data_IF_823285064638
#
_entry.id   IF_823285064638
#
_cell.length_a   1.000
_cell.length_b   1.000
_cell.length_c   1.000
_cell.angle_alpha   90.00
_cell.angle_beta   90.00
_cell.angle_gamma   90.00
#
_symmetry.space_group_name_H-M   'P 1'
#
loop_
_entity.id
_entity.type
_entity.pdbx_description
1 polymer ?
#
# COMPACT_ATOMS: atom_id res chain seq x y z
N UNK A 1 75.19 -35.10 22.09
CA UNK A 1 73.94 -35.60 21.71
C UNK A 1 73.50 -34.87 20.22
N UNK A 2 73.98 -35.31 19.32
CA UNK A 2 73.55 -36.16 18.04
C UNK A 2 72.46 -34.96 17.36
N UNK A 3 73.23 -34.18 16.24
CA UNK A 3 73.59 -35.12 14.88
C UNK A 3 72.53 -35.92 13.96
N UNK A 4 72.11 -35.52 12.36
CA UNK A 4 71.74 -36.05 11.52
C UNK A 4 70.24 -36.04 10.89
N UNK A 5 70.06 -35.25 10.17
CA UNK A 5 70.57 -35.44 8.32
C UNK A 5 70.08 -34.04 7.63
N UNK A 6 71.32 -33.94 6.63
CA UNK A 6 71.41 -32.93 5.65
C UNK A 6 71.41 -33.71 4.21
N UNK A 7 70.79 -32.88 3.39
CA UNK A 7 71.62 -33.41 1.76
C UNK A 7 70.40 -32.40 0.83
N UNK A 8 71.10 -31.28 0.56
CA UNK A 8 72.03 -31.13 -0.80
C UNK A 8 71.58 -30.95 -2.01
N UNK A 9 71.35 -30.43 -3.06
CA UNK A 9 72.59 -29.29 -3.51
C UNK A 9 71.90 -29.42 -5.08
N UNK A 10 72.05 -27.73 -5.96
CA UNK A 10 72.40 -27.38 -7.20
C UNK A 10 71.52 -27.73 -8.39
N UNK A 11 70.50 -26.74 -9.32
CA UNK A 11 71.31 -25.33 -10.29
C UNK A 11 71.33 -25.89 -11.22
N UNK A 12 70.67 -24.81 -12.46
CA UNK A 12 71.47 -24.47 -13.40
C UNK A 12 70.72 -24.49 -14.71
N UNK A 13 70.57 -23.22 -15.45
CA UNK A 13 70.32 -22.81 -16.78
C UNK A 13 69.16 -22.90 -17.59
N UNK A 14 68.70 -22.04 -18.09
CA UNK A 14 68.84 -20.71 -19.35
C UNK A 14 68.48 -21.32 -20.38
N UNK A 15 67.66 -20.85 -20.74
CA UNK A 15 67.22 -20.09 -22.44
C UNK A 15 65.90 -20.76 -22.54
N UNK A 16 65.35 -19.52 -22.79
CA UNK A 16 64.43 -18.85 -24.03
C UNK A 16 63.97 -20.01 -25.50
N UNK A 17 62.70 -20.25 -25.16
CA UNK A 17 61.78 -20.16 -27.11
C UNK A 17 60.69 -19.73 -26.76
N UNK A 18 60.45 -18.77 -27.41
CA UNK A 18 59.08 -18.01 -28.28
C UNK A 18 58.56 -19.20 -29.10
N UNK A 19 57.13 -19.19 -29.13
CA UNK A 19 56.37 -19.24 -29.98
C UNK A 19 55.16 -18.85 -29.35
N UNK A 20 54.18 -18.06 -30.51
CA UNK A 20 53.04 -17.33 -29.85
C UNK A 20 52.16 -18.52 -29.99
N UNK A 21 51.27 -19.19 -29.40
CA UNK A 21 49.64 -19.70 -29.21
C UNK A 21 48.66 -18.63 -28.84
N UNK A 22 48.16 -17.74 -29.75
CA UNK A 22 46.74 -17.17 -29.20
C UNK A 22 45.92 -18.35 -28.75
N UNK A 23 45.86 -18.63 -27.82
CA UNK A 23 44.63 -18.86 -26.93
C UNK A 23 43.06 -18.26 -25.88
N UNK A 24 42.32 -18.09 -26.73
CA UNK A 24 40.82 -17.17 -26.38
C UNK A 24 41.36 -17.85 -24.56
N UNK A 25 41.69 -17.22 -23.71
CA UNK A 25 41.38 -17.43 -22.24
C UNK A 25 39.91 -17.00 -22.27
N UNK A 26 38.53 -17.16 -22.74
CA UNK A 26 37.18 -16.55 -22.10
C UNK A 26 37.37 -16.17 -20.65
N UNK A 27 37.14 -15.04 -20.30
CA UNK A 27 36.96 -14.44 -18.62
C UNK A 27 35.81 -15.17 -18.17
N UNK A 28 35.94 -16.06 -17.68
CA UNK A 28 34.77 -16.74 -16.45
C UNK A 28 34.01 -15.58 -16.60
N UNK A 29 32.99 -15.77 -16.98
CA UNK A 29 31.30 -14.72 -16.55
C UNK A 29 31.24 -14.15 -15.80
N UNK A 30 31.70 -12.93 -15.44
CA UNK A 30 31.50 -12.29 -13.69
C UNK A 30 29.58 -12.87 -13.49
N UNK A 31 29.53 -12.95 -12.33
CA UNK A 31 28.10 -13.21 -11.83
C UNK A 31 27.08 -12.86 -12.47
N UNK A 32 27.41 -11.16 -12.45
CA UNK A 32 26.48 -10.20 -12.98
C UNK A 32 26.25 -10.48 -14.08
N UNK A 33 27.08 -11.20 -15.15
CA UNK A 33 27.22 -11.06 -16.76
C UNK A 33 25.77 -12.10 -16.96
N UNK A 34 25.82 -13.75 -15.93
CA UNK A 34 25.00 -14.71 -15.95
C UNK A 34 23.83 -14.00 -15.50
N UNK A 35 23.47 -13.79 -14.47
CA UNK A 35 21.94 -13.02 -14.21
C UNK A 35 21.38 -11.95 -15.08
N UNK A 36 22.31 -11.17 -15.69
CA UNK A 36 21.47 -10.35 -16.80
C UNK A 36 21.35 -11.03 -18.05
N UNK A 37 21.39 -12.20 -18.21
CA UNK A 37 21.24 -13.00 -19.18
C UNK A 37 19.97 -13.96 -19.21
N UNK A 38 19.87 -14.06 -17.84
CA UNK A 38 18.30 -15.13 -17.35
C UNK A 38 16.87 -14.30 -16.64
N UNK A 39 17.10 -12.82 -16.35
CA UNK A 39 16.41 -11.94 -15.79
C UNK A 39 15.35 -11.92 -17.10
N UNK A 40 15.78 -12.06 -17.84
CA UNK A 40 13.92 -11.87 -19.07
C UNK A 40 13.48 -13.16 -19.09
N UNK A 41 13.61 -13.86 -18.96
CA UNK A 41 13.18 -15.52 -18.78
C UNK A 41 12.21 -15.65 -17.69
N UNK A 42 13.12 -15.67 -16.47
CA UNK A 42 12.63 -15.50 -15.45
C UNK A 42 11.30 -14.51 -15.39
N UNK A 43 11.02 -13.06 -15.84
CA UNK A 43 9.87 -12.58 -15.61
C UNK A 43 9.21 -12.88 -16.60
N UNK A 44 9.35 -13.33 -18.36
CA UNK A 44 8.58 -13.73 -18.53
C UNK A 44 7.41 -15.28 -18.15
N UNK A 45 8.32 -15.88 -17.15
CA UNK A 45 7.61 -17.06 -17.03
C UNK A 45 6.84 -16.47 -15.28
N UNK A 46 7.54 -15.17 -14.73
CA UNK A 46 6.61 -14.98 -13.28
C UNK A 46 5.22 -14.38 -14.09
N UNK A 47 5.53 -13.62 -15.10
CA UNK A 47 4.38 -12.92 -15.99
C UNK A 47 3.30 -14.36 -16.13
N UNK A 48 3.82 -15.05 -16.50
CA UNK A 48 2.60 -16.35 -16.94
C UNK A 48 2.03 -17.21 -15.29
N UNK A 49 3.10 -17.57 -14.84
CA UNK A 49 2.57 -17.64 -13.37
C UNK A 49 1.56 -17.07 -12.76
N UNK A 50 1.51 -15.27 -12.91
CA UNK A 50 0.23 -14.29 -12.49
C UNK A 50 -0.94 -14.45 -13.52
N UNK A 51 -0.84 -14.58 -14.46
CA UNK A 51 -1.96 -14.69 -15.54
C UNK A 51 -2.81 -15.98 -15.28
N UNK A 52 -1.87 -16.94 -14.94
CA UNK A 52 -2.75 -18.45 -15.15
C UNK A 52 -4.15 -18.33 -13.75
N UNK A 53 -5.21 -18.49 -13.91
CA UNK A 53 -6.27 -18.59 -13.27
C UNK A 53 -5.82 -19.49 -11.82
N UNK A 54 -5.23 -20.44 -12.39
CA UNK A 54 -4.89 -21.75 -11.36
C UNK A 54 -3.97 -21.45 -10.43
N UNK A 55 -2.70 -20.60 -10.98
CA UNK A 55 -2.03 -20.55 -9.56
C UNK A 55 -2.34 -20.09 -8.53
N UNK A 56 -1.60 -20.61 -7.64
CA UNK A 56 -1.94 -20.74 -5.83
C UNK A 56 -0.73 -19.59 -5.40
N UNK A 57 -1.02 -18.43 -4.98
CA UNK A 57 -0.50 -18.03 -3.68
C UNK A 57 0.85 -18.64 -3.66
N UNK A 58 0.88 -19.86 -2.33
CA UNK A 58 2.53 -20.49 -2.43
C UNK A 58 3.05 -21.00 -3.33
N UNK A 59 2.72 -20.92 -4.40
CA UNK A 59 3.51 -21.13 -6.33
C UNK A 59 4.21 -19.96 -6.09
N UNK A 60 3.38 -18.97 -6.23
CA UNK A 60 4.06 -17.28 -6.33
C UNK A 60 5.12 -17.14 -5.37
N UNK A 61 5.03 -17.07 -4.16
CA UNK A 61 5.97 -17.43 -3.18
C UNK A 61 7.17 -18.49 -3.31
N UNK A 62 6.98 -19.53 -3.62
CA UNK A 62 7.91 -20.55 -4.23
C UNK A 62 8.59 -19.76 -4.99
N UNK A 63 7.76 -19.22 -6.27
CA UNK A 63 8.78 -18.96 -7.66
C UNK A 63 9.63 -17.17 -7.32
N UNK A 64 9.20 -16.36 -6.37
CA UNK A 64 9.73 -15.49 -5.87
C UNK A 64 10.77 -15.58 -5.08
N UNK A 65 10.97 -16.85 -4.42
CA UNK A 65 11.71 -17.19 -3.25
C UNK A 65 13.19 -18.01 -4.14
N UNK A 66 12.75 -18.89 -4.77
CA UNK A 66 13.85 -19.06 -5.99
C UNK A 66 14.32 -17.85 -6.45
N UNK A 67 13.70 -17.12 -7.13
CA UNK A 67 14.40 -16.38 -8.30
C UNK A 67 14.77 -14.93 -8.00
N UNK A 68 14.68 -14.30 -6.73
CA UNK A 68 14.68 -12.89 -6.07
C UNK A 68 15.91 -12.44 -6.65
N UNK A 69 16.86 -13.21 -6.20
CA UNK A 69 18.41 -13.36 -6.17
C UNK A 69 19.04 -12.77 -7.83
N UNK A 70 18.62 -13.25 -8.90
CA UNK A 70 18.65 -13.64 -9.88
C UNK A 70 18.25 -12.20 -10.56
N UNK A 71 17.16 -11.21 -10.08
CA UNK A 71 16.91 -10.76 -11.20
C UNK A 71 17.35 -9.22 -10.03
N UNK A 72 17.29 -8.43 -11.31
CA UNK A 72 17.32 -6.86 -10.57
C UNK A 72 16.59 -6.23 -9.41
N UNK A 73 17.19 -5.10 -8.58
CA UNK A 73 16.38 -4.97 -7.98
C UNK A 73 14.92 -4.47 -7.89
N UNK A 74 14.56 -3.83 -9.24
CA UNK A 74 13.73 -2.91 -9.80
C UNK A 74 12.37 -4.17 -10.01
N UNK A 75 13.10 -5.52 -10.85
CA UNK A 75 11.95 -6.49 -11.03
C UNK A 75 12.53 -7.36 -9.67
N UNK A 76 12.91 -7.58 -8.88
CA UNK A 76 12.27 -7.81 -7.57
C UNK A 76 11.59 -7.68 -6.94
N UNK A 77 11.39 -5.59 -7.10
CA UNK A 77 10.56 -5.42 -6.48
C UNK A 77 8.79 -5.28 -7.47
N UNK A 78 9.15 -5.65 -8.77
CA UNK A 78 7.62 -5.92 -9.53
C UNK A 78 7.64 -7.39 -8.74
N UNK A 79 8.03 -8.44 -8.39
CA UNK A 79 7.61 -9.59 -8.42
C UNK A 79 7.29 -9.60 -6.97
N UNK A 80 7.67 -8.94 -5.84
CA UNK A 80 7.13 -8.86 -4.61
C UNK A 80 5.88 -7.71 -4.28
N UNK A 81 5.62 -6.87 -5.15
CA UNK A 81 4.39 -6.26 -5.33
C UNK A 81 3.35 -6.67 -5.77
N UNK A 82 3.79 -7.75 -6.55
CA UNK A 82 2.76 -8.52 -7.40
C UNK A 82 2.58 -9.96 -6.43
N UNK A 83 3.26 -10.03 -5.91
CA UNK A 83 2.78 -11.56 -4.58
C UNK A 83 1.85 -10.40 -3.75
N UNK A 84 2.73 -9.66 -3.19
CA UNK A 84 1.40 -8.80 -2.12
C UNK A 84 0.17 -8.47 -2.68
N UNK A 85 -0.23 -8.09 -3.91
CA UNK A 85 -1.55 -7.78 -4.77
C UNK A 85 -2.30 -9.08 -4.46
N UNK A 86 -1.35 -10.16 -5.38
CA UNK A 86 -2.21 -11.60 -5.25
C UNK A 86 -2.68 -11.88 -3.61
N UNK A 87 -1.98 -11.98 -2.80
CA UNK A 87 -2.79 -11.93 -1.38
C UNK A 87 -3.60 -11.03 -0.95
N UNK A 88 -3.41 -9.65 -0.96
CA UNK A 88 -4.75 -8.95 -0.95
C UNK A 88 -5.81 -8.94 -1.65
N UNK A 89 -5.93 -9.11 -2.71
CA UNK A 89 -6.58 -10.17 -3.79
C UNK A 89 -7.85 -10.97 -3.17
N UNK A 90 -6.73 -12.07 -2.82
CA UNK A 90 -6.85 -13.30 -2.38
C UNK A 90 -7.92 -13.58 -1.12
N UNK A 91 -7.39 -12.65 -0.15
CA UNK A 91 -7.50 -13.12 1.16
C UNK A 91 -8.82 -12.56 2.07
N UNK A 92 -9.92 -12.14 1.08
CA UNK A 92 -11.22 -12.06 1.49
C UNK A 92 -12.08 -13.48 1.22
N UNK A 93 -11.92 -14.06 0.41
CA UNK A 93 -12.33 -15.36 -0.17
C UNK A 93 -11.21 -16.81 0.90
N UNK A 94 -10.16 -16.33 1.59
CA UNK A 94 -9.65 -16.95 1.99
C UNK A 94 -10.54 -17.23 4.18
N UNK A 95 -10.75 -15.53 4.18
CA UNK A 95 -11.46 -15.06 5.78
C UNK A 95 -12.82 -15.44 5.49
N UNK A 96 -13.68 -15.54 4.29
CA UNK A 96 -14.65 -15.78 3.94
C UNK A 96 -14.67 -17.65 4.41
N UNK A 97 -14.01 -18.45 4.04
CA UNK A 97 -13.78 -20.04 4.10
C UNK A 97 -13.37 -19.99 5.60
N UNK A 98 -12.33 -19.35 5.97
CA UNK A 98 -11.98 -19.12 7.69
C UNK A 98 -12.70 -18.98 8.56
N UNK A 99 -14.03 -18.13 8.25
CA UNK A 99 -15.06 -17.89 9.07
C UNK A 99 -15.98 -19.29 9.12
N UNK A 100 -16.56 -19.94 7.99
CA UNK A 100 -17.60 -20.45 7.53
C UNK A 100 -16.93 -22.27 8.17
N UNK A 101 -16.03 -22.52 8.48
CA UNK A 101 -15.05 -24.05 8.61
C UNK A 101 -15.29 -23.85 10.04
N UNK A 102 -16.03 -24.18 10.63
CA UNK A 102 -16.44 -24.57 12.25
C UNK A 102 -15.70 -25.41 12.99
N UNK A 103 -15.24 -26.36 11.89
CA UNK A 103 -14.02 -27.43 12.81
C UNK A 103 -12.64 -27.00 13.16
N UNK A 104 -12.38 -26.00 11.89
CA UNK A 104 -11.09 -25.07 12.15
C UNK A 104 -11.17 -24.27 13.02
N UNK A 105 -12.41 -23.40 13.53
CA UNK A 105 -12.85 -22.45 14.36
C UNK A 105 -12.53 -23.57 16.49
N UNK A 106 -13.08 -24.51 15.78
CA UNK A 106 -13.62 -25.45 17.23
C UNK A 106 -12.06 -25.45 17.63
N UNK A 107 -11.17 -26.22 16.92
CA UNK A 107 -9.75 -26.78 16.82
C UNK A 107 -8.77 -25.97 17.23
N UNK A 108 -8.77 -24.48 16.87
CA UNK A 108 -8.08 -23.18 16.74
C UNK A 108 -8.30 -22.74 18.25
N UNK A 109 -9.61 -22.91 19.28
CA UNK A 109 -10.78 -22.20 20.27
C UNK A 109 -9.68 -23.56 21.23
N UNK A 110 -10.03 -24.32 21.10
CA UNK A 110 -9.64 -25.33 22.03
C UNK A 110 -7.81 -25.40 22.37
N UNK A 111 -7.09 -25.14 21.23
CA UNK A 111 -5.64 -25.15 21.65
C UNK A 111 -5.23 -23.98 22.18
N UNK A 112 -5.93 -22.86 21.63
CA UNK A 112 -5.93 -21.67 22.21
C UNK A 112 -6.00 -21.96 23.92
N UNK A 113 -7.17 -22.23 24.33
CA UNK A 113 -7.45 -22.49 25.73
C UNK A 113 -6.42 -23.48 26.68
N UNK A 114 -5.93 -24.36 25.55
CA UNK A 114 -5.02 -25.55 26.17
C UNK A 114 -3.30 -24.37 26.21
N UNK A 115 -3.19 -23.97 25.23
CA UNK A 115 -1.18 -23.34 25.65
C UNK A 115 -1.43 -22.40 26.00
N UNK A 116 -2.42 -21.25 26.46
CA UNK A 116 -2.43 -20.10 27.09
C UNK A 116 -1.54 -19.25 26.34
N UNK A 117 -0.76 -19.39 25.25
CA UNK A 117 0.10 -18.41 24.16
C UNK A 117 -0.43 -17.76 23.48
N UNK A 118 0.71 -17.00 22.74
CA UNK A 118 0.54 -16.85 21.05
C UNK A 118 0.47 -17.73 20.28
N UNK A 119 1.31 -19.08 20.66
CA UNK A 119 2.22 -19.58 19.90
C UNK A 119 1.10 -21.16 19.49
N UNK A 120 0.31 -20.94 19.99
CA UNK A 120 -1.19 -22.15 20.15
C UNK A 120 -1.70 -23.00 18.78
N UNK A 121 -1.29 -22.09 17.72
CA UNK A 121 -1.03 -23.00 16.45
C UNK A 121 -0.16 -24.53 16.77
N UNK A 122 0.78 -24.27 17.16
CA UNK A 122 1.45 -25.63 17.58
C UNK A 122 0.82 -26.34 18.53
N UNK A 123 -0.20 -26.20 19.11
CA UNK A 123 -1.23 -27.04 20.14
C UNK A 123 -2.17 -27.78 19.52
N UNK A 124 -2.56 -27.61 18.23
CA UNK A 124 -3.56 -27.90 17.33
C UNK A 124 -3.11 -29.73 17.63
N UNK A 125 -4.37 -30.35 17.47
CA UNK A 125 -4.07 -31.47 17.47
C UNK A 125 -4.50 -32.54 16.26
N UNK A 126 -5.82 -31.81 15.57
CA UNK A 126 -6.58 -32.47 14.14
C UNK A 126 -5.21 -32.17 13.05
N UNK A 127 -5.30 -33.13 12.88
CA UNK A 127 -3.92 -33.32 11.19
C UNK A 127 -4.71 -32.47 10.17
N UNK A 128 -5.86 -32.79 10.06
CA UNK A 128 -6.53 -32.34 8.25
C UNK A 128 -6.57 -30.40 9.11
N UNK A 129 -6.86 -29.48 10.13
CA UNK A 129 -6.39 -28.76 10.42
C UNK A 129 -4.97 -27.70 10.44
N UNK A 130 -4.15 -28.81 10.75
CA UNK A 130 -2.68 -28.71 10.56
C UNK A 130 -2.18 -28.29 9.39
N UNK A 131 -2.86 -29.60 8.13
CA UNK A 131 -2.36 -29.59 7.09
C UNK A 131 -2.99 -27.85 6.51
N UNK A 132 -4.18 -27.87 6.30
CA UNK A 132 -4.56 -26.29 6.13
C UNK A 132 -4.01 -25.21 6.64
N UNK A 133 -3.62 -24.91 8.04
CA UNK A 133 -2.82 -24.15 8.38
C UNK A 133 -1.60 -23.80 7.39
N UNK A 134 -0.61 -24.81 7.67
CA UNK A 134 0.56 -24.65 6.90
C UNK A 134 0.29 -24.09 5.68
N UNK A 135 -0.94 -24.81 4.92
CA UNK A 135 -1.25 -24.37 3.51
C UNK A 135 -0.95 -22.87 3.19
N UNK A 136 -1.77 -22.29 4.46
CA UNK A 136 -1.94 -20.46 4.88
C UNK A 136 -1.13 -20.29 4.94
N UNK A 137 0.11 -20.64 6.16
CA UNK A 137 1.63 -20.00 5.98
C UNK A 137 2.59 -20.15 4.88
N UNK A 138 2.22 -21.39 4.01
CA UNK A 138 3.20 -21.83 2.83
C UNK A 138 2.31 -20.36 2.10
N UNK A 139 1.30 -20.08 2.10
CA UNK A 139 0.53 -18.49 0.96
C UNK A 139 1.17 -17.63 1.71
N UNK A 140 1.64 -17.63 2.70
CA UNK A 140 2.52 -16.16 3.53
C UNK A 140 1.53 -15.36 4.14
N UNK A 141 0.88 -16.06 4.71
CA UNK A 141 -0.05 -15.50 5.69
C UNK A 141 -0.49 -16.06 7.17
N UNK A 142 -0.56 -15.60 8.17
CA UNK A 142 -0.33 -15.60 9.73
C UNK A 142 -1.78 -15.87 10.46
N UNK A 143 -2.27 -16.51 11.49
CA UNK A 143 -3.71 -16.42 12.42
C UNK A 143 -3.73 -15.19 13.13
N UNK A 144 -4.53 -14.29 13.08
CA UNK A 144 -4.88 -13.30 14.69
C UNK A 144 -6.20 -14.30 14.96
N UNK A 145 -6.52 -12.90 15.92
CA UNK A 145 -7.92 -13.67 16.66
C UNK A 145 -8.70 -11.87 16.79
N UNK A 146 -9.14 -11.90 16.94
CA UNK A 146 -10.73 -10.74 17.61
C UNK A 146 -11.90 -11.76 18.16
N UNK A 147 -12.54 -11.27 19.30
CA UNK A 147 -13.73 -11.15 19.46
C UNK A 147 -14.01 -12.99 19.40
N UNK A 148 -13.08 -13.75 19.81
CA UNK A 148 -12.79 -15.36 19.80
C UNK A 148 -13.22 -15.80 18.34
N UNK A 149 -13.15 -15.32 16.99
CA UNK A 149 -12.89 -15.64 15.70
C UNK A 149 -11.49 -15.80 15.93
N UNK A 150 -10.75 -16.31 14.82
CA UNK A 150 -9.61 -16.44 14.33
C UNK A 150 -9.83 -16.43 12.38
N UNK A 151 -8.65 -15.81 12.13
CA UNK A 151 -9.12 -15.58 10.75
C UNK A 151 -7.65 -14.96 10.29
N UNK A 152 -6.94 -15.19 8.93
CA UNK A 152 -5.87 -14.99 8.40
C UNK A 152 -5.59 -13.01 8.17
N UNK A 153 -4.52 -13.35 8.07
CA UNK A 153 -3.75 -11.72 7.51
C UNK A 153 -2.30 -11.77 6.88
N UNK A 154 -2.22 -11.48 6.22
CA UNK A 154 -0.99 -11.01 5.51
C UNK A 154 0.33 -11.31 6.46
N UNK A 155 0.95 -11.95 6.49
CA UNK A 155 2.15 -12.01 7.22
C UNK A 155 3.41 -11.01 6.58
N UNK A 156 3.95 -9.84 6.82
CA UNK A 156 4.04 -9.01 6.27
C UNK A 156 5.98 -8.92 6.81
N UNK A 157 6.20 -10.14 7.99
CA UNK A 157 7.42 -10.54 8.28
C UNK A 157 8.09 -11.48 7.17
N UNK A 158 7.12 -12.17 6.33
CA UNK A 158 7.81 -12.92 5.72
C UNK A 158 8.68 -12.26 4.51
N UNK A 159 8.52 -11.39 4.27
CA UNK A 159 8.79 -10.26 3.10
C UNK A 159 10.20 -9.84 3.55
N UNK A 160 10.66 -9.49 4.89
CA UNK A 160 11.62 -9.21 5.31
C UNK A 160 13.21 -9.53 4.51
N UNK A 161 12.87 -10.93 4.64
CA UNK A 161 13.96 -11.53 3.76
C UNK A 161 14.43 -11.31 2.51
N UNK A 162 13.42 -10.46 1.79
CA UNK A 162 13.24 -9.95 0.64
C UNK A 162 14.05 -8.69 0.34
N UNK A 163 14.27 -8.17 1.50
CA UNK A 163 14.99 -6.71 1.45
C UNK A 163 16.29 -6.40 0.72
N UNK A 164 16.80 -6.88 1.45
CA UNK A 164 18.58 -7.22 0.67
C UNK A 164 18.36 -6.86 -1.02
N UNK A 165 17.54 -7.74 -1.43
CA UNK A 165 16.93 -7.71 -2.72
C UNK A 165 16.37 -6.60 -3.29
N UNK A 166 15.75 -5.44 -2.58
CA UNK A 166 14.61 -4.90 -3.23
C UNK A 166 14.99 -3.75 -3.24
N UNK A 167 14.22 -2.73 -3.92
CA UNK A 167 14.95 -1.28 -4.09
C UNK A 167 15.10 -0.36 -2.62
N UNK A 168 15.56 0.76 -2.04
CA UNK A 168 14.99 1.32 -0.98
C UNK A 168 13.70 1.34 -0.35
N UNK A 169 13.16 2.12 -0.99
CA UNK A 169 11.49 2.77 -1.10
C UNK A 169 11.36 1.34 -1.07
N UNK A 170 10.85 -0.14 -1.58
CA UNK A 170 9.91 -0.83 -1.28
C UNK A 170 10.19 -1.49 -0.27
N UNK A 171 11.77 -1.49 0.27
CA UNK A 171 12.21 -2.07 1.44
C UNK A 171 11.51 -1.28 2.88
N UNK A 172 11.28 -0.15 2.79
CA UNK A 172 11.15 0.49 3.61
C UNK A 172 9.46 0.99 3.69
N UNK A 173 9.00 0.58 2.85
CA UNK A 173 7.40 0.11 2.74
C UNK A 173 6.98 -1.16 3.26
N UNK A 174 8.03 -2.19 3.10
CA UNK A 174 8.17 -3.60 4.10
C UNK A 174 8.14 -3.75 5.18
N UNK A 175 9.02 -2.48 5.91
CA UNK A 175 9.31 -2.72 6.84
C UNK A 175 8.53 -1.23 8.05
N UNK A 176 7.99 -0.71 7.67
CA UNK A 176 6.56 -0.20 7.77
C UNK A 176 5.39 -1.43 7.96
N UNK A 177 5.49 -1.75 7.21
CA UNK A 177 4.39 -2.90 7.23
C UNK A 177 4.36 -3.92 8.03
N UNK A 178 5.48 -4.26 8.23
CA UNK A 178 5.46 -5.79 8.96
C UNK A 178 5.28 -5.45 10.29
N UNK A 179 5.82 -3.73 11.45
CA UNK A 179 5.83 -3.38 11.98
C UNK A 179 4.08 -3.22 12.17
N UNK A 180 2.98 -2.61 11.03
CA UNK A 180 1.77 -2.51 11.42
C UNK A 180 1.15 -4.02 11.81
N UNK A 181 1.90 -5.17 11.27
CA UNK A 181 0.85 -6.77 11.05
C UNK A 181 1.97 -7.06 12.36
N UNK A 182 2.81 -6.57 12.93
CA UNK A 182 3.16 -7.53 14.47
C UNK A 182 2.30 -6.97 15.21
N UNK A 183 2.62 -5.64 15.54
CA UNK A 183 1.66 -4.90 16.22
C UNK A 183 0.87 -3.94 16.02
N UNK A 184 -0.54 -4.22 15.89
CA UNK A 184 -1.64 -3.56 15.20
C UNK A 184 -1.77 -2.54 16.13
N UNK A 185 -1.73 -1.15 15.40
CA UNK A 185 -1.94 0.06 16.55
C UNK A 185 -3.59 0.12 17.49
N UNK A 186 -4.64 -0.24 16.79
CA UNK A 186 -5.92 -0.51 17.70
C UNK A 186 -6.32 -1.39 17.18
N UNK A 187 -7.03 -2.01 18.24
CA UNK A 187 -7.96 -3.14 18.39
C UNK A 187 -9.18 -3.08 19.88
N UNK A 188 -10.39 -3.47 18.97
CA UNK A 188 -11.35 -3.07 20.19
C UNK A 188 -12.01 -1.80 20.62
N UNK A 189 -12.18 -1.20 19.44
CA UNK A 189 -11.90 0.31 19.87
C UNK A 189 -10.48 0.98 20.71
N UNK A 190 -9.89 0.11 21.84
CA UNK A 190 -8.64 0.54 22.09
C UNK A 190 -7.37 0.58 21.16
N UNK A 191 -6.57 1.86 21.87
CA UNK A 191 -5.18 1.86 21.38
C UNK A 191 -4.24 0.64 21.94
N UNK A 192 -3.64 -0.28 21.33
CA UNK A 192 -2.41 -1.01 21.67
C UNK A 192 -1.41 -0.51 21.44
N UNK A 193 -0.92 0.13 20.99
CA UNK A 193 0.77 0.90 21.38
C UNK A 193 0.15 2.41 22.01
N UNK A 194 1.66 2.63 22.89
CA UNK A 194 1.71 3.79 23.27
C UNK A 194 1.64 5.00 22.71
N UNK A 195 1.34 6.10 22.99
CA UNK A 195 1.11 7.43 22.36
C UNK A 195 2.64 7.71 21.41
N UNK A 196 3.44 7.30 22.63
CA UNK A 196 4.97 7.57 21.87
C UNK A 196 5.39 6.49 20.65
N UNK A 197 4.67 5.56 20.88
CA UNK A 197 4.66 4.48 19.34
C UNK A 197 4.28 4.89 18.68
N UNK A 198 2.48 5.34 18.66
CA UNK A 198 2.07 5.82 17.73
C UNK A 198 2.54 7.81 16.97
N UNK A 199 2.79 8.14 17.11
CA UNK A 199 3.66 9.23 16.96
C UNK A 199 4.80 8.89 16.19
N UNK A 200 5.47 7.80 16.81
CA UNK A 200 7.24 7.15 15.66
C UNK A 200 6.49 6.64 14.51
N UNK A 201 5.74 6.04 14.81
CA UNK A 201 5.12 5.48 13.46
C UNK A 201 4.65 6.22 12.48
N UNK A 202 3.56 7.38 12.97
CA UNK A 202 3.06 8.41 12.06
C UNK A 202 4.44 9.45 11.59
N UNK A 203 5.10 9.41 12.31
CA UNK A 203 6.11 10.43 11.33
C UNK A 203 7.56 9.47 10.87
N UNK A 204 7.65 8.60 10.80
CA UNK A 204 7.98 7.24 10.21
C UNK A 204 7.06 6.76 8.50
N UNK A 205 6.04 7.14 8.64
CA UNK A 205 4.83 7.20 7.25
C UNK A 205 5.40 8.45 6.72
N UNK A 206 5.72 9.90 7.59
CA UNK A 206 5.42 11.10 6.75
C UNK A 206 6.64 10.85 6.35
N UNK A 207 7.88 10.41 6.90
CA UNK A 207 9.29 10.48 6.33
C UNK A 207 9.13 9.58 4.87
N UNK A 208 8.75 8.73 4.80
CA UNK A 208 8.20 7.16 3.54
C UNK A 208 8.29 8.79 2.32
N UNK A 209 6.52 9.34 2.67
CA UNK A 209 6.00 9.97 1.72
C UNK A 209 7.34 11.33 1.20
N UNK A 210 8.30 12.12 1.98
CA UNK A 210 8.49 13.02 1.67
C UNK A 210 9.86 11.94 1.00
N UNK A 211 10.55 10.88 1.45
CA UNK A 211 11.46 10.36 0.62
C UNK A 211 11.71 9.79 -0.53
N UNK A 212 10.08 9.28 -0.97
CA UNK A 212 9.54 8.51 -2.04
C UNK A 212 8.55 9.05 -2.61
N UNK A 213 8.30 10.25 -2.89
CA UNK A 213 6.88 11.09 -3.51
C UNK A 213 6.47 10.04 -4.99
N UNK A 214 7.13 9.62 -5.27
CA UNK A 214 6.39 8.50 -6.83
C UNK A 214 6.55 7.09 -6.68
N UNK A 215 6.57 7.00 -5.52
CA UNK A 215 6.65 5.31 -5.18
C UNK A 215 5.31 4.76 -5.21
N UNK A 216 4.88 3.53 -5.78
CA UNK A 216 3.70 2.89 -6.18
C UNK A 216 2.98 2.49 -4.61
N UNK A 217 3.54 2.47 -3.38
CA UNK A 217 3.33 2.70 -2.28
C UNK A 217 2.74 3.78 -1.78
N UNK A 218 2.91 5.07 -2.07
CA UNK A 218 2.05 6.26 -1.29
C UNK A 218 0.54 6.35 -1.44
N UNK A 219 -0.06 5.63 -1.68
CA UNK A 219 -1.37 5.98 -1.45
C UNK A 219 -1.43 5.00 0.02
N UNK A 220 -1.25 3.56 0.20
CA UNK A 220 -0.87 2.79 1.08
C UNK A 220 -0.51 3.81 2.48
N UNK A 221 0.30 4.31 2.20
CA UNK A 221 1.36 5.03 3.47
C UNK A 221 0.27 6.60 3.70
N UNK A 222 -0.06 7.13 2.41
CA UNK A 222 -0.72 8.08 3.10
C UNK A 222 -2.33 7.88 3.50
N UNK A 223 -3.00 6.71 3.22
CA UNK A 223 -3.92 6.36 4.29
C UNK A 223 -3.69 5.42 5.27
N UNK A 224 -2.74 5.30 5.67
CA UNK A 224 -2.16 4.86 7.01
C UNK A 224 -1.65 6.19 8.01
N UNK A 225 -1.12 7.07 7.37
CA UNK A 225 -0.36 7.87 8.03
C UNK A 225 -2.04 8.83 8.63
N UNK A 226 -2.94 8.85 7.24
CA UNK A 226 -4.42 9.99 7.58
C UNK A 226 -4.70 8.93 8.91
N UNK A 227 -5.24 7.30 9.00
CA UNK A 227 -5.31 6.97 10.10
C UNK A 227 -4.97 7.05 11.70
N UNK A 228 -3.63 7.45 11.45
CA UNK A 228 -2.71 7.69 12.57
C UNK A 228 -2.90 8.93 12.96
N UNK A 229 -2.87 10.07 12.05
CA UNK A 229 -3.24 11.02 12.72
C UNK A 229 -4.83 11.70 12.93
N UNK A 230 -5.76 10.85 13.03
CA UNK A 230 -6.68 10.18 13.39
C UNK A 230 -6.78 9.83 15.10
N UNK A 231 -5.90 9.24 15.25
CA UNK A 231 -5.40 8.12 16.69
C UNK A 231 -4.92 9.49 17.40
N UNK A 232 -3.94 10.25 16.92
CA UNK A 232 -3.09 11.24 17.69
C UNK A 232 -4.11 12.67 17.88
N UNK A 233 -5.02 12.98 17.03
CA UNK A 233 -6.03 13.85 17.02
C UNK A 233 -7.05 13.68 18.11
N UNK A 234 -7.14 12.63 18.28
CA UNK A 234 -8.67 12.26 18.93
C UNK A 234 -8.48 11.11 19.85
N UNK A 235 -7.46 10.20 19.68
CA UNK A 235 -7.81 9.05 20.38
C UNK A 235 -8.35 7.67 19.96
N UNK A 236 -8.54 6.88 20.54
CA UNK A 236 -9.93 5.89 20.36
C UNK A 236 -10.92 5.69 21.66
N UNK A 237 -11.76 5.00 20.90
CA UNK A 237 -13.29 5.25 22.06
C UNK A 237 -12.71 4.47 23.44
N UNK A 238 -12.18 3.68 23.57
CA UNK A 238 -11.64 3.00 24.80
C UNK A 238 -10.38 3.62 24.89
N UNK A 239 -9.58 4.85 24.37
CA UNK A 239 -8.56 5.43 24.86
C UNK A 239 -8.69 6.81 24.45
N UNK A 240 -9.08 7.41 24.90
CA UNK A 240 -9.09 8.82 24.29
C UNK A 240 -8.68 9.61 25.03
N UNK A 241 -8.13 10.44 23.67
CA UNK A 241 -7.18 11.56 23.84
C UNK A 241 -7.14 12.64 24.95
N UNK A 242 -8.88 13.29 25.47
CA UNK A 242 -9.39 13.76 26.34
C UNK A 242 -10.50 12.92 27.01
N UNK A 243 -9.97 13.05 28.66
CA UNK A 243 -10.68 12.00 29.23
C UNK A 243 -12.30 12.81 29.30
N UNK A 244 -13.42 11.72 29.26
CA UNK A 244 -14.87 11.66 29.28
C UNK A 244 -15.81 13.34 30.36
N UNK A 245 -14.58 13.05 31.26
CA UNK A 245 -15.71 13.74 32.32
C UNK A 245 -14.68 14.88 32.77
N UNK A 246 -13.42 15.00 32.51
CA UNK A 246 -12.82 15.79 33.16
C UNK A 246 -12.24 16.93 31.69
N UNK A 247 -12.48 16.67 30.47
CA UNK A 247 -12.11 17.33 29.99
C UNK A 247 -10.24 17.30 29.72
N UNK A 248 -9.92 16.38 30.62
CA UNK A 248 -8.25 17.11 30.37
C UNK A 248 -7.72 15.96 29.48
N UNK A 249 -6.50 16.35 28.74
CA UNK A 249 -5.71 15.67 27.91
C UNK A 249 -5.16 14.27 28.70
N UNK A 250 -4.55 13.37 28.16
CA UNK A 250 -4.35 12.03 28.75
C UNK A 250 -2.85 12.53 28.88
N UNK A 251 -2.29 12.22 30.16
CA UNK A 251 -0.73 12.88 30.85
C UNK A 251 0.25 12.08 30.11
N UNK A 252 0.21 10.47 29.51
CA UNK A 252 0.91 10.06 28.68
C UNK A 252 1.02 10.84 27.25
N UNK A 253 0.00 10.84 26.64
CA UNK A 253 -0.23 11.54 25.24
C UNK A 253 0.61 12.98 25.78
N UNK A 254 0.34 13.98 26.54
CA UNK A 254 0.21 15.30 26.88
C UNK A 254 2.17 15.50 26.59
N UNK A 255 3.27 14.24 27.60
CA UNK A 255 4.20 14.02 27.61
C UNK A 255 4.92 13.91 26.36
N UNK A 256 4.48 12.89 25.36
CA UNK A 256 4.83 12.70 24.13
C UNK A 256 4.95 13.82 23.62
N UNK A 257 3.67 14.90 23.56
CA UNK A 257 3.36 15.69 22.55
C UNK A 257 3.95 16.65 22.93
N UNK A 258 4.71 16.87 24.46
CA UNK A 258 5.95 17.66 24.61
C UNK A 258 7.09 17.47 24.21
N UNK A 259 7.52 16.14 24.17
CA UNK A 259 9.07 15.88 24.11
C UNK A 259 9.35 15.43 22.65
N UNK A 260 8.44 15.54 21.61
CA UNK A 260 8.97 15.49 20.35
C UNK A 260 8.92 16.73 19.56
N UNK A 261 9.96 16.29 19.25
CA UNK A 261 10.32 17.72 18.20
C UNK A 261 9.54 18.04 17.07
N UNK A 262 8.52 18.54 16.84
CA UNK A 262 7.86 18.98 15.50
C UNK A 262 8.15 20.77 14.79
N UNK A 263 8.32 19.66 13.62
CA UNK A 263 9.23 20.31 11.91
C UNK A 263 8.28 20.60 10.72
N UNK A 264 8.10 21.44 10.48
CA UNK A 264 7.07 21.31 9.23
C UNK A 264 7.59 21.21 8.40
N UNK A 265 9.10 20.47 8.23
CA UNK A 265 9.61 19.78 6.69
C UNK A 265 9.48 18.32 6.82
N UNK A 266 9.30 18.51 7.97
CA UNK A 266 9.03 16.55 7.98
C UNK A 266 7.48 16.43 8.11
N UNK A 267 6.82 17.30 7.38
CA UNK A 267 5.27 17.05 7.04
C UNK A 267 4.37 17.84 7.42
N UNK A 268 3.34 17.30 7.23
CA UNK A 268 1.75 18.17 7.04
C UNK A 268 1.35 17.89 8.86
N UNK A 269 1.37 16.49 8.77
CA UNK A 269 1.15 15.57 10.32
C UNK A 269 2.14 16.33 11.15
N UNK A 270 3.34 16.11 11.36
CA UNK A 270 4.25 16.72 11.86
C UNK A 270 4.02 18.20 12.15
N UNK A 271 3.84 19.42 11.18
CA UNK A 271 3.26 20.94 11.23
C UNK A 271 2.30 20.89 12.10
N UNK A 272 0.99 20.29 11.83
CA UNK A 272 -0.16 20.53 12.07
C UNK A 272 -0.01 20.12 14.00
N UNK A 273 0.37 18.91 14.17
CA UNK A 273 0.81 18.16 15.59
C UNK A 273 1.81 19.51 16.34
N UNK A 274 2.53 20.19 15.80
CA UNK A 274 3.12 21.19 16.38
C UNK A 274 2.45 21.95 16.92
N UNK A 275 1.94 22.76 15.94
CA UNK A 275 0.54 23.92 15.95
C UNK A 275 -0.61 23.15 17.06
N UNK A 276 -0.73 22.13 16.98
CA UNK A 276 -1.80 21.18 17.98
C UNK A 276 -1.11 21.69 19.94
N UNK A 277 -0.07 21.33 19.64
CA UNK A 277 0.55 21.38 21.22
C UNK A 277 0.53 22.75 21.39
N UNK A 278 0.83 24.08 20.93
CA UNK A 278 0.78 25.44 20.91
C UNK A 278 -0.67 25.75 21.26
N UNK A 279 -1.81 25.22 20.94
CA UNK A 279 -3.12 25.05 20.89
C UNK A 279 -3.70 24.51 22.26
N UNK A 280 -3.26 23.00 22.59
CA UNK A 280 -3.41 22.56 23.74
C UNK A 280 -3.00 23.06 24.94
N UNK A 281 -1.62 23.75 25.34
CA UNK A 281 -0.91 24.73 26.20
C UNK A 281 -1.53 26.08 26.25
N UNK A 282 -2.01 26.51 25.36
CA UNK A 282 -3.43 27.88 25.02
C UNK A 282 -4.75 27.70 26.07
N UNK A 283 -5.10 26.35 25.98
CA UNK A 283 -6.33 26.15 27.01
C UNK A 283 -6.03 25.18 27.87
N UNK A 284 -4.98 25.39 28.47
CA UNK A 284 -4.39 24.78 30.08
C UNK A 284 -4.66 22.91 29.82
N UNK A 285 -4.48 22.35 28.47
CA UNK A 285 -4.65 21.21 28.10
C UNK A 285 -6.11 20.72 28.35
N UNK A 286 -6.95 21.37 28.04
CA UNK A 286 -8.31 20.72 28.71
C UNK A 286 -9.18 20.98 27.11
N UNK A 287 -10.13 20.07 26.35
CA UNK A 287 -10.81 20.18 25.70
C UNK A 287 -11.94 21.23 25.31
N UNK A 288 -11.97 22.06 25.08
CA UNK A 288 -12.64 23.30 24.93
C UNK A 288 -12.83 23.15 23.18
N UNK A 289 -14.28 24.36 23.06
CA UNK A 289 -14.70 24.62 21.46
C UNK A 289 -13.62 24.79 20.71
N UNK A 290 -12.50 25.51 21.12
CA UNK A 290 -11.37 25.85 20.06
C UNK A 290 -10.57 25.06 19.57
N UNK A 291 -10.30 24.11 20.90
CA UNK A 291 -9.35 22.74 20.60
C UNK A 291 -9.91 21.75 19.81
N UNK A 292 -11.77 21.60 19.83
CA UNK A 292 -12.19 20.98 19.38
C UNK A 292 -12.24 21.33 17.34
N UNK A 293 -12.22 22.52 17.41
CA UNK A 293 -12.25 23.36 16.06
C UNK A 293 -10.74 22.98 15.55
N UNK A 294 -10.13 23.30 16.53
CA UNK A 294 -8.51 23.04 15.91
C UNK A 294 -8.36 21.34 15.46
N UNK A 295 -8.83 20.88 16.31
CA UNK A 295 -8.70 19.33 16.09
C UNK A 295 -9.42 18.63 14.32
N UNK A 296 -10.65 19.29 14.54
CA UNK A 296 -11.24 18.83 12.92
C UNK A 296 -10.93 19.98 11.84
N UNK A 297 -10.14 20.86 11.92
CA UNK A 297 -9.34 21.69 10.70
C UNK A 297 -8.35 20.98 10.84
N UNK A 298 -7.45 20.53 11.40
CA UNK A 298 -6.14 20.00 11.14
C UNK A 298 -6.38 18.24 11.00
N UNK A 299 -7.68 17.57 11.27
CA UNK A 299 -7.76 16.82 10.27
C UNK A 299 -8.31 16.59 9.10
N UNK A 300 -8.85 17.77 8.56
CA UNK A 300 -9.61 17.26 7.31
C UNK A 300 -7.89 18.16 6.30
N UNK A 301 -7.13 19.39 6.92
CA UNK A 301 -5.96 19.56 6.38
C UNK A 301 -5.17 18.61 5.79
N UNK A 302 -4.91 17.56 7.12
CA UNK A 302 -3.91 16.11 6.77
C UNK A 302 -4.74 14.72 5.69
N UNK A 303 -5.44 15.13 5.98
CA UNK A 303 -6.58 14.07 5.37
C UNK A 303 -6.65 14.74 3.54
N UNK A 304 -6.81 16.04 3.47
CA UNK A 304 -6.36 16.98 2.25
C UNK A 304 -5.19 16.52 2.09
N UNK A 305 -4.09 16.86 2.30
CA UNK A 305 -2.73 16.59 1.47
C UNK A 305 -2.57 14.91 1.64
N UNK A 306 -3.36 13.81 2.32
CA UNK A 306 -3.01 12.11 2.16
C UNK A 306 -3.84 12.51 0.69
N UNK A 307 -5.25 12.59 0.60
CA UNK A 307 -6.22 12.14 -0.25
C UNK A 307 -6.53 13.82 -1.00
N UNK A 308 -6.37 14.56 -2.08
CA UNK A 308 -6.90 15.63 -2.61
C UNK A 308 -7.86 15.43 -2.85
N UNK A 309 -8.53 14.34 -2.89
CA UNK A 309 -10.18 14.19 -4.08
C UNK A 309 -10.75 13.54 -3.05
N UNK A 310 -10.31 13.96 -1.83
CA UNK A 310 -11.32 13.38 -0.26
C UNK A 310 -12.41 14.41 -0.26
N UNK A 311 -12.40 15.66 -0.46
CA UNK A 311 -13.90 16.95 -0.14
C UNK A 311 -14.58 16.75 -1.92
N UNK A 312 -14.41 16.05 -2.42
CA UNK A 312 -15.15 15.70 -3.65
C UNK A 312 -15.86 13.84 -3.10
N UNK A 313 -15.79 13.47 -1.85
CA UNK A 313 -16.01 12.33 -2.24
C UNK A 313 -15.37 10.73 -2.33
N UNK A 314 -14.34 10.99 -3.10
CA UNK A 314 -13.35 10.11 -3.62
C UNK A 314 -12.44 9.72 -2.37
N UNK A 315 -12.77 8.66 -2.22
CA UNK A 315 -11.53 8.38 -0.91
C UNK A 315 -10.85 7.48 -1.16
N UNK A 316 -10.21 6.71 -2.17
CA UNK A 316 -9.44 6.11 -2.78
C UNK A 316 -8.53 7.02 -4.05
N UNK A 317 -7.58 8.00 -3.81
CA UNK A 317 -6.98 8.73 -4.78
C UNK A 317 -6.12 7.80 -6.47
N UNK A 318 -5.61 6.95 -5.60
CA UNK A 318 -4.71 6.14 -6.67
C UNK A 318 -5.93 5.58 -7.47
N UNK A 319 -6.87 4.69 -7.33
CA UNK A 319 -7.88 3.95 -7.84
C UNK A 319 -8.29 5.29 -8.87
N UNK A 320 -8.91 6.57 -8.31
CA UNK A 320 -9.25 7.75 -9.17
C UNK A 320 -8.63 7.92 -9.77
N UNK A 321 -7.46 8.56 -9.64
CA UNK A 321 -6.23 8.80 -10.76
C UNK A 321 -6.12 7.68 -11.73
N UNK A 322 -6.07 6.47 -11.22
CA UNK A 322 -5.95 5.05 -12.72
C UNK A 322 -7.49 5.12 -13.08
N UNK A 323 -8.55 5.63 -12.81
CA UNK A 323 -10.25 5.33 -13.97
C UNK A 323 -10.36 6.94 -14.52
N UNK A 324 -9.03 7.88 -14.15
CA UNK A 324 -9.29 8.75 -15.02
C UNK A 324 -8.38 8.69 -16.24
N UNK A 325 -6.83 8.06 -16.22
CA UNK A 325 -6.28 8.20 -17.04
C UNK A 325 -6.73 6.87 -17.74
N UNK A 326 -7.54 6.11 -17.28
CA UNK A 326 -8.09 4.80 -18.33
C UNK A 326 -9.23 5.87 -18.94
N UNK A 327 -10.13 6.78 -18.00
CA UNK A 327 -10.87 7.03 -19.58
C UNK A 327 -10.47 8.08 -20.51
N UNK A 328 -9.01 8.65 -19.58
CA UNK A 328 -8.55 9.40 -21.16
C UNK A 328 -8.11 8.67 -22.24
N UNK A 329 -8.06 7.37 -22.14
CA UNK A 329 -6.95 6.71 -23.08
C UNK A 329 -8.41 5.93 -23.88
N UNK A 330 -9.84 5.75 -23.57
CA UNK A 330 -10.92 5.46 -23.67
C UNK A 330 -11.42 6.36 -24.58
N UNK A 331 -11.76 7.77 -24.39
CA UNK A 331 -12.42 8.93 -24.61
C UNK A 331 -10.90 8.83 -26.44
N UNK A 332 -10.00 9.01 -26.22
CA UNK A 332 -8.85 9.00 -27.02
C UNK A 332 -9.03 8.19 -28.32
N UNK A 333 -9.32 6.87 -27.55
CA UNK A 333 -9.20 5.39 -28.78
C UNK A 333 -10.98 5.55 -29.39
N UNK A 334 -11.93 6.45 -28.76
CA UNK A 334 -13.28 6.38 -29.56
C UNK A 334 -13.78 5.35 -29.28
N UNK A 335 -13.74 4.98 -28.08
CA UNK A 335 -14.65 3.04 -27.58
C UNK A 335 -15.40 4.14 -26.93
N UNK A 336 -16.63 4.58 -27.42
CA UNK A 336 -18.30 5.14 -26.81
C UNK A 336 -18.42 3.98 -25.77
N UNK A 337 -18.57 2.80 -26.31
CA UNK A 337 -19.15 1.78 -25.45
C UNK A 337 -18.77 1.75 -23.89
N UNK A 338 -16.97 1.66 -24.51
CA UNK A 338 -16.20 1.59 -22.84
C UNK A 338 -16.55 2.98 -22.36
N UNK A 339 -16.71 3.91 -22.41
CA UNK A 339 -16.54 5.23 -22.16
C UNK A 339 -18.53 5.24 -21.34
N UNK A 340 -19.32 5.30 -22.09
CA UNK A 340 -20.33 4.54 -21.71
C UNK A 340 -20.37 4.08 -20.15
N UNK A 341 -19.82 2.81 -19.83
CA UNK A 341 -19.86 2.30 -18.82
C UNK A 341 -19.25 2.93 -17.24
N UNK A 342 -18.45 3.94 -17.91
CA UNK A 342 -17.90 5.09 -16.47
C UNK A 342 -18.84 5.79 -16.64
N UNK A 343 -19.97 6.35 -16.40
CA UNK A 343 -21.18 7.39 -16.42
C UNK A 343 -21.65 7.00 -15.21
N UNK A 344 -22.23 8.26 -14.65
CA UNK A 344 -23.17 7.82 -13.67
C UNK A 344 -24.33 8.40 -14.32
N UNK A 345 -25.20 7.64 -14.39
CA UNK A 345 -26.85 7.90 -15.05
C UNK A 345 -28.07 8.44 -13.81
N UNK A 346 -28.58 9.18 -14.13
CA UNK A 346 -28.60 10.18 -15.73
C UNK A 346 -27.34 11.13 -15.31
N UNK A 347 -27.00 10.69 -16.60
CA UNK A 347 -25.81 12.05 -17.04
C UNK A 347 -26.80 13.35 -17.32
N UNK A 348 -26.28 14.40 -16.49
CA UNK A 348 -26.29 15.88 -16.90
C UNK A 348 -25.65 16.90 -17.66
N UNK A 349 -26.17 16.92 -18.80
CA UNK A 349 -25.05 17.49 -19.61
C UNK A 349 -26.02 19.00 -20.03
N UNK A 350 -24.77 20.04 -19.57
CA UNK A 350 -25.52 21.56 -19.90
C UNK A 350 -24.40 21.88 -21.41
N UNK A 351 -25.30 22.40 -21.93
CA UNK A 351 -25.07 23.16 -23.33
C UNK A 351 -25.75 25.14 -22.94
N UNK A 352 -24.85 25.52 -23.45
CA UNK A 352 -24.90 26.81 -23.16
C UNK A 352 -25.62 27.65 -21.73
N UNK A 353 -25.76 26.54 -20.91
CA UNK A 353 -26.36 26.93 -19.52
C UNK A 353 -27.64 25.95 -19.50
N UNK A 354 -28.22 25.20 -20.43
CA UNK A 354 -29.44 24.53 -20.91
C UNK A 354 -28.87 23.00 -20.24
N UNK A 355 -29.56 23.02 -19.29
CA UNK A 355 -29.64 20.99 -18.82
C UNK A 355 -30.27 20.11 -19.87
N UNK A 356 -29.95 19.27 -20.20
CA UNK A 356 -30.63 17.97 -20.61
C UNK A 356 -30.02 16.76 -20.28
N UNK A 357 -30.36 15.67 -19.66
CA UNK A 357 -30.55 14.60 -19.06
C UNK A 357 -30.49 13.85 -20.15
N UNK A 358 -29.69 12.40 -19.84
CA UNK A 358 -29.36 11.31 -20.73
C UNK A 358 -29.78 10.16 -19.57
N UNK A 359 -31.09 9.58 -19.38
CA UNK A 359 -31.01 8.66 -18.14
C UNK A 359 -30.85 7.42 -18.24
N UNK A 360 -29.65 6.81 -19.35
CA UNK A 360 -28.94 5.90 -19.80
C UNK A 360 -28.12 5.55 -20.56
N UNK A 361 -27.76 4.44 -20.44
CA UNK A 361 -25.99 4.29 -21.76
C UNK A 361 -26.87 3.93 -22.67
N UNK A 362 -28.12 3.52 -23.05
CA UNK A 362 -28.15 3.36 -24.51
C UNK A 362 -28.77 5.50 -25.03
N UNK A 363 -29.19 5.99 -24.50
CA UNK A 363 -29.50 7.07 -24.59
C UNK A 363 -27.89 8.06 -24.64
N UNK A 364 -27.18 7.83 -23.88
CA UNK A 364 -25.83 8.08 -24.41
C UNK A 364 -25.35 7.78 -25.61
N UNK A 365 -25.27 6.64 -25.72
CA UNK A 365 -24.57 6.09 -27.07
C UNK A 365 -25.32 7.04 -28.25
N UNK A 366 -26.62 6.91 -28.43
CA UNK A 366 -27.50 7.58 -29.70
C UNK A 366 -26.46 9.03 -29.68
N UNK A 367 -26.09 9.50 -28.58
CA UNK A 367 -25.69 11.11 -28.42
C UNK A 367 -24.55 11.14 -28.36
N UNK A 368 -23.39 9.91 -28.53
CA UNK A 368 -22.17 10.30 -27.81
C UNK A 368 -21.30 11.58 -28.61
N UNK A 369 -21.54 11.77 -29.85
CA UNK A 369 -20.78 12.63 -30.74
C UNK A 369 -21.08 14.20 -30.09
N UNK A 370 -22.58 14.17 -29.73
CA UNK A 370 -23.34 15.68 -29.13
C UNK A 370 -22.49 15.73 -28.04
N UNK A 371 -22.70 14.98 -27.18
CA UNK A 371 -21.74 14.82 -25.42
C UNK A 371 -20.60 15.23 -25.75
N UNK A 372 -20.16 14.00 -26.04
CA UNK A 372 -18.15 14.65 -26.11
C UNK A 372 -17.70 15.35 -27.47
N UNK A 373 -17.97 16.24 -27.38
CA UNK A 373 -17.95 17.43 -28.73
C UNK A 373 -16.27 17.61 -28.55
N UNK A 374 -15.90 18.21 -29.79
CA UNK A 374 -14.07 18.39 -30.14
C UNK A 374 -13.57 18.84 -29.04
N UNK A 375 -14.45 20.15 -27.83
CA UNK A 375 -13.87 20.89 -27.04
C UNK A 375 -13.94 19.85 -25.73
N UNK A 376 -14.88 18.82 -25.07
CA UNK A 376 -14.53 17.73 -24.60
C UNK A 376 -13.92 17.39 -24.74
N UNK A 377 -13.31 16.61 -25.25
CA UNK A 377 -12.22 15.62 -25.76
C UNK A 377 -10.80 16.63 -25.67
N UNK A 378 -10.93 17.85 -26.41
CA UNK A 378 -9.72 18.27 -25.96
C UNK A 378 -9.39 18.42 -24.33
N UNK A 379 -9.98 18.90 -24.10
CA UNK A 379 -9.96 19.39 -22.37
C UNK A 379 -9.79 18.13 -21.79
N UNK A 380 -10.33 17.18 -21.83
CA UNK A 380 -10.15 15.98 -21.17
C UNK A 380 -8.31 15.50 -21.09
N UNK A 381 -8.48 15.58 -22.78
CA UNK A 381 -7.05 14.78 -22.97
C UNK A 381 -5.99 15.82 -22.35
N UNK A 382 -5.90 17.15 -22.17
CA UNK A 382 -4.59 17.63 -21.85
C UNK A 382 -5.08 17.94 -20.14
N UNK A 383 -6.00 17.33 -19.48
CA UNK A 383 -6.07 17.97 -18.34
C UNK A 383 -4.99 16.80 -17.16
N UNK A 384 -4.16 17.36 -16.50
CA UNK A 384 -3.20 16.52 -15.83
C UNK A 384 -4.59 15.83 -14.36
N UNK A 385 -3.95 14.83 -14.39
CA UNK A 385 -5.12 14.44 -12.66
C UNK A 385 -4.87 15.33 -11.57
N UNK A 386 -3.74 15.43 -11.26
CA UNK A 386 -3.12 16.19 -10.00
C UNK A 386 -3.48 17.52 -10.32
N UNK A 387 -3.69 18.07 -11.42
CA UNK A 387 -3.80 19.95 -11.52
C UNK A 387 -5.61 20.31 -11.15
N UNK A 388 -6.24 19.14 -11.48
CA UNK A 388 -7.43 19.26 -11.67
C UNK A 388 -7.82 20.20 -10.31
N UNK A 389 -9.34 21.06 -10.99
CA UNK A 389 -10.00 21.62 -9.37
C UNK A 389 -10.93 20.86 -8.74
N UNK A 390 -10.91 20.21 -7.19
CA UNK A 390 -11.89 19.55 -6.87
C UNK A 390 -12.33 20.56 -5.46
N UNK A 391 -13.46 20.31 -5.57
CA UNK A 391 -14.54 21.15 -4.28
C UNK A 391 -15.30 19.76 -4.20
N UNK A 392 -16.80 20.35 -3.15
CA UNK A 392 -17.23 19.14 -2.90
C UNK A 392 -18.76 18.61 -3.91
N UNK A 393 -18.63 19.32 -5.07
CA UNK A 393 -19.73 18.78 -6.10
C UNK A 393 -18.27 17.84 -7.12
N UNK A 394 -17.42 17.62 -6.51
CA UNK A 394 -16.98 16.58 -7.76
C UNK A 394 -14.96 17.16 -8.48
N UNK A 395 -15.05 16.48 -8.98
CA UNK A 395 -13.29 16.37 -9.78
C UNK A 395 -13.36 17.35 -10.97
N UNK A 396 -13.17 18.39 -10.98
CA UNK A 396 -13.56 19.21 -12.35
C UNK A 396 -12.26 18.84 -13.56
N UNK A 397 -12.39 18.84 -14.74
CA UNK A 397 -11.54 18.72 -15.84
C UNK A 397 -11.68 19.84 -16.56
N UNK A 398 -10.76 20.83 -16.96
CA UNK A 398 -10.91 21.95 -18.07
C UNK A 398 -11.25 23.03 -16.98
N UNK A 399 -11.93 23.98 -18.03
CA UNK A 399 -12.80 24.97 -17.02
C UNK A 399 -14.50 25.00 -16.52
N UNK A 400 -14.15 23.35 -16.88
CA UNK A 400 -15.56 22.99 -15.83
C UNK A 400 -16.42 21.63 -17.08
N UNK A 401 -15.38 21.50 -18.12
CA UNK A 401 -16.33 20.83 -19.14
C UNK A 401 -16.87 18.92 -18.56
N UNK A 402 -15.89 18.30 -17.80
CA UNK A 402 -16.01 17.01 -17.13
C UNK A 402 -16.34 16.91 -15.72
N UNK A 403 -17.03 16.65 -14.78
CA UNK A 403 -17.23 16.38 -13.56
C UNK A 403 -17.24 15.27 -12.95
N UNK A 404 -16.00 14.50 -12.32
CA UNK A 404 -15.98 13.18 -11.71
C UNK A 404 -16.50 13.46 -10.62
N UNK A 405 -17.16 12.12 -9.93
CA UNK A 405 -17.77 11.78 -8.68
C UNK A 405 -16.93 10.14 -8.45
N UNK A 406 -17.03 9.93 -6.82
CA UNK A 406 -17.77 8.35 -6.19
C UNK A 406 -19.18 8.34 -6.50
N UNK A 407 -19.28 6.86 -6.51
CA UNK A 407 -20.52 6.54 -6.28
C UNK A 407 -21.01 4.91 -6.42
N UNK A 408 -21.24 4.20 -5.71
CA UNK A 408 -21.52 2.63 -5.88
C UNK A 408 -22.61 2.24 -7.11
N UNK A 409 -23.47 3.37 -7.24
CA UNK A 409 -24.14 3.48 -8.36
C UNK A 409 -23.45 2.89 -10.17
N UNK A 410 -21.79 3.55 -10.12
CA UNK A 410 -20.94 2.96 -10.81
C UNK A 410 -20.42 1.54 -11.03
N UNK A 411 -20.46 1.31 -12.34
CA UNK A 411 -19.52 -0.08 -12.24
C UNK A 411 -18.46 -0.28 -11.98
N UNK A 412 -18.26 1.03 -12.25
CA UNK A 412 -16.20 1.45 -11.79
C UNK A 412 -16.09 2.16 -10.40
N UNK A 413 -17.07 2.39 -9.54
CA UNK A 413 -16.95 2.99 -8.35
C UNK A 413 -16.61 4.33 -8.32
N UNK A 414 -15.98 5.19 -9.73
CA UNK A 414 -15.77 6.50 -10.43
C UNK A 414 -15.96 6.58 -11.70
N UNK A 415 -16.47 7.99 -11.68
CA UNK A 415 -17.38 7.94 -13.13
C UNK A 415 -17.75 9.73 -13.40
N UNK A 416 -18.12 10.01 -14.52
CA UNK A 416 -18.35 11.48 -14.95
C UNK A 416 -20.30 11.30 -14.85
N UNK A 417 -20.15 12.28 -13.58
CA UNK A 417 -21.13 12.68 -13.60
C UNK A 417 -22.36 13.92 -13.91
N UNK A 418 -21.18 14.70 -14.51
CA UNK A 418 -21.53 15.89 -15.67
C UNK A 418 -20.84 15.91 -16.72
N UNK A 419 -21.41 16.54 -17.59
CA UNK A 419 -20.79 17.21 -18.87
C UNK A 419 -20.97 19.01 -19.23
N UNK A 420 -20.65 19.76 -19.29
CA UNK A 420 -20.42 21.26 -19.84
C UNK A 420 -19.71 21.04 -21.49
N UNK A 421 -20.67 21.47 -22.31
CA UNK A 421 -20.22 21.33 -23.78
C UNK A 421 -20.44 22.57 -24.20
#
# INVERSE_FOLDING_TARGET
MSRRNQIILIAALLMIFASLMSGCAGKAPSPAQDTANQEPAIMAEFTKLMEDPGSTVAQVVQYVDANLTAVSKENAAVMVMALEQKQKTGLPDIEKRFAADQALQAALAKAQQKSGSADYLNAVEDIAVKERLQAIKNSGYKIETAEGMYYPVIDYEMYQKYRPNLTPELAAYIDIMAVEAQKPPAKDAALRISWDELVKRALAQEQYLIAYPDSSKTTDIKMLLDKYAMFALYGTNNTPLFDYDTKQLAGEAQKVYLETAWDEKNGVFSKKMGEYVAVLKKYDYRLSSQVREFQNQSAKEITMAMNRYYVAGVDDAAQFETVFTRLQGLVAAGNKEAVADYILYPLHVYAQGVPTIYPSRDELLKNYDTVFTAKVKDAFAKQKVKETFVNYKGVMVGGGEIWFTQSDELLYRYGILAINK
#
